data_IF_386203139121
#
_entry.id   IF_386203139121
#
_cell.length_a   1.000
_cell.length_b   1.000
_cell.length_c   1.000
_cell.angle_alpha   90.00
_cell.angle_beta   90.00
_cell.angle_gamma   90.00
#
_symmetry.space_group_name_H-M   'P 1'
#
loop_
_entity.id
_entity.type
_entity.pdbx_description
1 polymer ?
#
# COMPACT_ATOMS: atom_id res chain seq x y z
N UNK A 1 -8.34 -7.96 -25.44
CA UNK A 1 -7.30 -6.93 -25.62
C UNK A 1 -6.31 -7.38 -24.42
N UNK A 2 -5.02 -7.63 -24.75
CA UNK A 2 -4.06 -8.54 -23.57
C UNK A 2 -3.58 -6.97 -23.16
N UNK A 3 -3.78 -6.64 -22.26
CA UNK A 3 -2.86 -5.73 -21.69
C UNK A 3 -1.92 -6.33 -20.96
N UNK A 4 -0.93 -6.12 -21.36
CA UNK A 4 0.79 -6.62 -21.26
C UNK A 4 1.32 -5.64 -20.66
N UNK A 5 0.96 -5.27 -19.49
CA UNK A 5 1.91 -4.25 -19.02
C UNK A 5 3.08 -4.31 -19.12
N UNK A 6 4.35 -3.83 -19.55
CA UNK A 6 5.75 -4.18 -19.39
C UNK A 6 6.23 -3.80 -17.90
N UNK A 7 6.78 -5.11 -17.22
CA UNK A 7 7.60 -5.05 -16.37
C UNK A 7 9.05 -4.32 -16.37
N UNK A 8 9.59 -3.38 -15.46
CA UNK A 8 10.80 -3.34 -15.83
C UNK A 8 12.28 -4.15 -15.40
N UNK A 9 12.94 -4.18 -16.10
CA UNK A 9 13.67 -5.22 -16.23
C UNK A 9 14.43 -5.70 -14.80
N UNK A 10 14.19 -4.53 -13.89
CA UNK A 10 14.84 -4.81 -12.79
C UNK A 10 13.81 -5.76 -11.65
N UNK A 11 12.84 -5.31 -12.25
CA UNK A 11 11.63 -5.68 -11.32
C UNK A 11 11.93 -7.30 -11.44
N UNK A 12 11.48 -7.83 -12.72
CA UNK A 12 12.05 -9.16 -13.73
C UNK A 12 12.66 -9.85 -12.82
N UNK A 13 14.06 -9.09 -13.02
CA UNK A 13 15.11 -9.96 -12.24
C UNK A 13 15.25 -10.02 -10.96
N UNK A 14 14.53 -9.36 -10.24
CA UNK A 14 14.41 -9.78 -8.93
C UNK A 14 13.33 -10.45 -8.60
N UNK A 15 12.21 -10.71 -9.26
CA UNK A 15 11.01 -12.13 -9.87
C UNK A 15 11.76 -13.35 -10.08
N UNK A 16 12.86 -13.32 -10.81
CA UNK A 16 13.45 -14.56 -11.71
C UNK A 16 14.37 -14.89 -10.95
N UNK A 17 15.50 -13.76 -9.88
CA UNK A 17 16.04 -14.06 -9.27
C UNK A 17 15.62 -14.83 -7.51
N UNK A 18 14.05 -14.85 -7.29
CA UNK A 18 13.45 -15.44 -6.29
C UNK A 18 13.07 -16.67 -6.67
N UNK A 19 13.28 -17.33 -7.94
CA UNK A 19 12.83 -18.87 -7.96
C UNK A 19 13.58 -19.82 -7.54
N UNK A 20 13.51 -21.14 -7.31
CA UNK A 20 13.55 -22.17 -6.70
C UNK A 20 13.93 -22.97 -8.30
N UNK A 21 15.03 -23.97 -7.90
CA UNK A 21 15.37 -24.50 -8.69
C UNK A 21 14.35 -25.22 -9.34
N UNK A 22 14.07 -24.58 -10.69
CA UNK A 22 12.82 -25.86 -11.39
C UNK A 22 11.72 -25.41 -11.33
N UNK A 23 11.43 -24.18 -10.35
CA UNK A 23 10.21 -23.43 -10.29
C UNK A 23 9.81 -22.26 -11.47
N UNK A 24 8.52 -22.69 -12.07
CA UNK A 24 8.26 -21.64 -12.96
C UNK A 24 7.30 -20.98 -12.71
N UNK A 25 7.47 -19.73 -13.36
CA UNK A 25 5.77 -18.38 -13.70
C UNK A 25 5.68 -18.68 -14.50
N UNK A 26 4.05 -19.23 -14.13
CA UNK A 26 2.90 -18.99 -14.26
C UNK A 26 2.14 -17.75 -14.63
N UNK A 27 2.12 -16.85 -13.83
CA UNK A 27 1.51 -15.56 -14.25
C UNK A 27 2.50 -14.01 -13.48
N UNK A 28 2.57 -13.42 -13.83
CA UNK A 28 3.62 -12.09 -13.58
C UNK A 28 2.60 -11.13 -14.24
N UNK A 29 2.35 -9.54 -12.82
CA UNK A 29 1.81 -8.89 -13.18
C UNK A 29 2.15 -7.69 -12.72
N UNK A 30 2.16 -6.46 -12.29
CA UNK A 30 1.88 -5.15 -11.62
C UNK A 30 0.19 -4.49 -11.02
N UNK A 31 0.49 -4.02 -10.27
CA UNK A 31 -0.88 -3.03 -9.66
C UNK A 31 -0.71 -2.08 -10.67
N UNK A 32 -2.17 -1.60 -10.99
CA UNK A 32 -2.60 -0.21 -12.25
C UNK A 32 -2.29 1.33 -11.31
N UNK A 33 -0.71 1.72 -11.49
CA UNK A 33 -1.15 2.70 -10.39
C UNK A 33 -1.94 3.89 -10.26
N UNK A 34 -2.27 3.70 -8.83
CA UNK A 34 -3.61 5.41 -8.59
C UNK A 34 -2.51 6.23 -7.45
N UNK A 35 -3.03 7.15 -8.05
CA UNK A 35 -2.85 8.31 -7.07
C UNK A 35 -3.93 8.39 -5.97
N UNK A 36 -5.02 8.06 -6.15
CA UNK A 36 -6.06 8.23 -5.11
C UNK A 36 -6.44 6.80 -4.56
N UNK A 37 -6.81 6.14 -3.80
CA UNK A 37 -6.88 4.69 -3.39
C UNK A 37 -7.64 5.24 -2.04
N UNK A 38 -9.26 4.14 -1.22
CA UNK A 38 -9.69 5.06 -0.52
C UNK A 38 -8.98 5.25 1.13
N UNK A 39 -8.33 4.69 0.86
CA UNK A 39 -6.96 5.72 2.32
C UNK A 39 -6.31 6.64 1.77
N UNK A 40 -5.43 6.49 0.98
CA UNK A 40 -5.07 7.79 0.71
C UNK A 40 -6.15 8.95 0.46
N UNK A 41 -6.74 9.31 -0.03
CA UNK A 41 -8.04 9.78 -0.29
C UNK A 41 -8.51 10.43 1.04
N UNK A 42 -8.87 9.54 2.04
CA UNK A 42 -9.18 9.72 2.93
C UNK A 42 -8.25 10.27 3.94
N UNK A 43 -6.68 10.31 4.15
CA UNK A 43 -5.54 10.85 4.39
C UNK A 43 -5.65 12.19 4.04
N UNK A 44 -5.72 12.26 2.40
CA UNK A 44 -5.35 13.37 2.31
C UNK A 44 -6.55 14.82 2.49
N UNK A 45 -7.96 14.08 2.55
CA UNK A 45 -8.91 15.26 3.15
C UNK A 45 -8.90 15.76 3.87
N UNK A 46 -8.58 15.09 5.39
CA UNK A 46 -7.94 14.59 6.53
C UNK A 46 -6.56 15.91 6.42
N UNK A 47 -6.00 15.88 5.76
CA UNK A 47 -4.92 16.66 5.49
C UNK A 47 -5.36 18.20 5.25
N UNK A 48 -6.19 18.28 4.54
CA UNK A 48 -6.23 19.61 3.95
C UNK A 48 -6.62 20.73 5.71
N UNK A 49 -8.01 20.39 6.29
CA UNK A 49 -8.06 21.06 7.59
C UNK A 49 -7.07 21.45 8.61
N UNK A 50 -6.43 19.73 8.25
CA UNK A 50 -5.54 20.01 9.55
C UNK A 50 -4.25 21.20 9.20
N UNK A 51 -3.79 21.04 7.90
CA UNK A 51 -2.86 21.95 6.96
C UNK A 51 -3.33 23.45 7.54
N UNK A 52 -4.53 23.26 7.32
CA UNK A 52 -5.29 24.74 6.98
C UNK A 52 -5.37 25.79 8.37
N UNK A 53 -5.46 24.55 9.84
CA UNK A 53 -5.59 24.85 11.16
C UNK A 53 -4.06 24.93 11.61
N UNK A 54 -3.36 24.81 11.04
CA UNK A 54 -1.83 24.57 11.67
C UNK A 54 -0.96 25.93 11.31
N UNK A 55 -1.52 26.31 9.47
CA UNK A 55 -0.91 27.62 9.31
C UNK A 55 -1.69 28.65 9.75
N UNK A 56 -3.14 28.50 9.95
CA UNK A 56 -3.75 29.86 10.35
C UNK A 56 -3.04 29.51 11.97
N UNK A 57 -2.98 28.73 12.90
CA UNK A 57 -2.25 29.04 14.32
C UNK A 57 -1.13 29.55 14.23
N UNK A 58 -0.33 29.48 13.37
CA UNK A 58 1.12 29.50 13.28
C UNK A 58 1.30 31.23 12.66
N UNK A 59 -0.01 31.99 12.06
CA UNK A 59 0.07 32.89 11.74
C UNK A 59 -0.59 33.87 12.80
N UNK A 60 -1.38 33.39 13.15
CA UNK A 60 -2.24 34.14 14.91
C UNK A 60 -1.10 34.37 15.56
N UNK A 61 -0.36 33.50 15.81
CA UNK A 61 0.48 33.13 16.97
C UNK A 61 1.50 34.18 16.92
N UNK A 62 2.33 34.21 15.78
CA UNK A 62 3.41 34.88 15.12
C UNK A 62 2.90 36.57 15.11
N UNK A 63 1.43 36.88 14.75
CA UNK A 63 0.57 37.57 14.95
C UNK A 63 0.75 38.90 16.32
N UNK A 64 0.39 38.09 16.90
CA UNK A 64 0.04 37.74 18.15
C UNK A 64 1.33 38.43 19.15
N UNK A 65 2.42 37.76 19.05
CA UNK A 65 3.91 38.26 19.39
C UNK A 65 4.67 39.03 18.85
N UNK A 66 3.71 40.04 17.59
CA UNK A 66 4.55 41.08 16.90
C UNK A 66 3.91 42.43 17.13
N UNK A 67 2.28 42.06 17.64
CA UNK A 67 1.32 43.08 17.71
C UNK A 67 0.74 43.46 19.15
N UNK A 68 1.36 42.68 19.66
CA UNK A 68 0.77 42.56 21.04
C UNK A 68 1.82 43.26 22.48
N UNK A 69 3.03 44.06 22.50
CA UNK A 69 4.12 43.82 22.98
C UNK A 69 4.98 42.52 23.27
N UNK A 70 5.29 41.86 22.52
CA UNK A 70 6.21 41.01 22.96
C UNK A 70 6.10 40.22 24.01
N UNK A 71 5.54 39.18 24.28
CA UNK A 71 5.17 38.57 25.58
C UNK A 71 6.32 38.05 26.20
N UNK A 72 6.96 38.37 27.60
CA UNK A 72 8.33 37.97 27.90
C UNK A 72 8.04 36.58 28.02
N UNK A 73 9.14 36.05 27.82
CA UNK A 73 9.80 34.17 28.17
C UNK A 73 8.74 33.27 27.31
N UNK A 74 8.76 32.28 28.05
CA UNK A 74 8.32 30.78 26.96
C UNK A 74 7.31 31.05 25.61
N UNK A 75 6.66 32.33 25.85
CA UNK A 75 5.87 32.23 24.64
C UNK A 75 6.13 33.28 23.96
N UNK A 76 7.29 33.24 23.75
CA UNK A 76 7.94 33.94 22.26
C UNK A 76 8.03 32.22 21.26
N UNK A 77 8.23 31.36 21.67
CA UNK A 77 8.26 30.11 21.13
C UNK A 77 6.92 29.47 20.87
N UNK A 78 5.58 30.23 20.94
CA UNK A 78 4.11 29.79 20.53
C UNK A 78 4.07 29.83 19.05
N UNK A 79 4.83 29.91 18.25
CA UNK A 79 4.68 29.99 16.82
C UNK A 79 5.28 28.90 16.59
N UNK A 80 6.62 28.26 16.99
CA UNK A 80 7.31 27.67 16.82
C UNK A 80 6.36 25.83 17.10
N UNK A 81 5.69 25.94 17.88
CA UNK A 81 4.37 24.64 18.03
C UNK A 81 3.77 24.31 16.50
N UNK A 82 3.73 25.72 15.94
CA UNK A 82 2.73 25.17 14.76
C UNK A 82 3.71 24.43 13.71
N UNK A 83 4.78 24.40 13.69
CA UNK A 83 6.14 24.01 12.62
C UNK A 83 6.21 22.76 12.66
N UNK A 84 5.72 21.44 14.13
CA UNK A 84 5.52 20.19 13.76
C UNK A 84 4.42 19.78 13.21
N UNK A 85 2.88 20.84 13.45
CA UNK A 85 1.34 20.45 13.06
C UNK A 85 1.64 20.63 11.12
N UNK A 86 2.38 21.81 10.84
CA UNK A 86 2.28 22.03 8.97
C UNK A 86 3.36 20.97 8.92
N UNK A 87 4.40 19.91 9.11
CA UNK A 87 5.26 19.27 9.02
C UNK A 87 4.55 17.93 8.53
N UNK A 88 3.31 17.39 9.80
CA UNK A 88 2.11 16.70 9.47
C UNK A 88 1.35 16.51 8.15
N UNK A 89 0.99 18.18 8.14
CA UNK A 89 0.22 17.87 7.42
C UNK A 89 0.43 18.38 5.89
N UNK A 90 1.66 18.06 5.79
CA UNK A 90 2.39 18.32 4.47
C UNK A 90 2.77 16.51 4.20
N UNK A 91 3.12 15.97 5.01
CA UNK A 91 2.81 14.37 5.43
C UNK A 91 1.69 13.49 5.22
N UNK A 92 0.62 14.32 5.51
CA UNK A 92 -0.72 13.94 4.88
C UNK A 92 -1.17 13.68 3.55
N UNK A 93 -0.65 15.31 3.17
CA UNK A 93 -1.51 15.56 1.87
C UNK A 93 -0.62 14.65 0.93
N UNK A 94 0.64 14.49 0.86
CA UNK A 94 1.26 13.77 0.17
C UNK A 94 1.18 12.37 0.17
N UNK A 95 0.12 11.84 0.86
CA UNK A 95 0.08 10.44 1.11
C UNK A 95 -0.13 9.62 -0.60
N UNK A 96 -1.32 10.58 -1.25
CA UNK A 96 -1.45 9.66 -2.65
C UNK A 96 -0.33 9.58 -3.24
N UNK A 97 0.97 10.53 -3.42
CA UNK A 97 2.23 9.90 -4.20
C UNK A 97 2.79 9.02 -3.71
N UNK A 98 3.00 8.72 -2.22
CA UNK A 98 3.62 8.10 -1.70
C UNK A 98 2.70 6.35 -2.07
N UNK A 99 1.58 6.07 -2.16
CA UNK A 99 1.10 5.33 -2.19
C UNK A 99 1.01 4.91 -3.98
N UNK A 100 0.73 5.95 -4.86
CA UNK A 100 1.05 5.98 -6.22
C UNK A 100 2.92 5.00 -6.52
N UNK A 101 3.79 5.66 -5.39
CA UNK A 101 5.15 5.07 -5.72
C UNK A 101 5.43 3.63 -5.03
N UNK A 102 4.43 3.21 -4.14
CA UNK A 102 4.47 1.68 -3.36
C UNK A 102 4.04 1.19 -4.27
N UNK A 103 3.06 1.27 -4.92
CA UNK A 103 2.30 0.27 -6.37
C UNK A 103 2.74 0.35 -7.35
N UNK A 104 3.97 1.31 -8.14
CA UNK A 104 4.64 1.40 -9.23
C UNK A 104 5.46 0.16 -8.86
N UNK A 105 6.32 -0.18 -7.51
CA UNK A 105 7.33 -0.70 -7.09
C UNK A 105 6.78 -2.09 -6.37
N UNK A 106 5.91 -1.82 -6.60
CA UNK A 106 5.20 -3.96 -6.73
C UNK A 106 5.43 -4.72 -7.89
N UNK A 107 5.17 -5.72 -7.86
CA UNK A 107 5.32 -7.38 -8.70
C UNK A 107 4.81 -8.03 -7.41
N UNK A 108 3.42 -8.85 -8.21
CA UNK A 108 3.08 -10.15 -8.15
C UNK A 108 3.20 -11.34 -9.12
N UNK A 109 3.02 -12.16 -8.60
CA UNK A 109 3.63 -13.26 -9.28
C UNK A 109 2.98 -14.49 -8.68
N UNK A 110 2.65 -15.37 -9.83
CA UNK A 110 2.32 -16.75 -9.14
C UNK A 110 3.15 -18.02 -9.84
N UNK A 111 3.95 -18.58 -9.31
CA UNK A 111 4.63 -19.77 -9.66
C UNK A 111 3.46 -21.35 -9.87
N UNK A 112 4.46 -22.18 -10.06
CA UNK A 112 3.85 -23.36 -9.89
C UNK A 112 4.17 -24.02 -8.67
N UNK A 113 4.37 -22.96 -7.33
CA UNK A 113 4.43 -23.37 -5.87
C UNK A 113 3.64 -22.86 -5.36
N UNK A 114 3.73 -21.65 -5.35
CA UNK A 114 3.60 -20.34 -4.56
C UNK A 114 3.22 -18.63 -5.34
N UNK A 115 2.28 -18.06 -4.27
CA UNK A 115 1.89 -16.74 -4.54
C UNK A 115 2.85 -16.24 -4.23
N UNK A 116 3.84 -14.77 -4.81
CA UNK A 116 4.79 -13.98 -4.21
C UNK A 116 4.43 -12.64 -4.47
N UNK A 117 4.82 -11.90 -3.55
CA UNK A 117 4.53 -10.54 -3.70
C UNK A 117 6.21 -9.64 -3.29
N UNK A 118 6.46 -9.02 -4.16
CA UNK A 118 7.82 -8.59 -4.25
C UNK A 118 7.53 -6.79 -4.29
N UNK A 119 7.99 -6.43 -3.38
CA UNK A 119 7.98 -4.76 -2.88
C UNK A 119 9.34 -4.14 -2.84
N UNK A 120 9.85 -3.70 -4.49
CA UNK A 120 10.89 -2.98 -4.41
C UNK A 120 11.23 -1.37 -4.00
N UNK A 121 11.77 -1.14 -2.56
CA UNK A 121 12.06 0.22 -2.14
C UNK A 121 13.25 0.71 -1.89
N UNK A 122 13.70 1.18 -0.91
CA UNK A 122 15.25 1.33 -0.33
C UNK A 122 15.75 -0.09 -0.02
N UNK A 123 14.66 -0.84 0.72
CA UNK A 123 14.90 -3.02 0.81
C UNK A 123 13.56 -3.10 0.00
N UNK A 124 14.70 -4.37 -0.83
CA UNK A 124 13.51 -5.04 -1.32
C UNK A 124 12.35 -6.11 -0.13
N UNK A 125 11.50 -6.41 -0.07
CA UNK A 125 10.54 -6.83 0.49
C UNK A 125 9.87 -8.19 -0.21
N UNK A 126 10.20 -9.53 -0.21
CA UNK A 126 9.74 -10.34 -0.34
C UNK A 126 8.81 -11.21 0.07
N UNK A 127 7.33 -11.76 0.02
CA UNK A 127 7.17 -12.13 0.92
C UNK A 127 6.06 -13.53 -0.50
N UNK A 128 6.25 -14.72 0.40
CA UNK A 128 5.53 -15.90 -0.45
C UNK A 128 4.67 -16.58 0.66
N UNK A 129 3.51 -16.59 -0.11
CA UNK A 129 2.18 -17.59 0.44
C UNK A 129 2.04 -18.90 -0.21
N UNK A 130 2.55 -20.24 0.50
CA UNK A 130 2.44 -21.68 0.10
C UNK A 130 1.10 -21.97 -0.10
N UNK A 131 1.22 -22.52 -0.29
CA UNK A 131 -1.08 -23.42 -0.91
C UNK A 131 -1.75 -23.45 0.30
N UNK A 132 -0.98 -23.92 1.64
CA UNK A 132 -1.47 -24.41 2.92
C UNK A 132 -1.86 -23.18 3.69
N UNK A 133 -1.08 -21.74 3.11
CA UNK A 133 -1.62 -20.17 3.75
C UNK A 133 -2.68 -19.79 3.16
N UNK A 134 -3.29 -20.56 2.05
CA UNK A 134 -4.44 -19.73 1.12
C UNK A 134 -5.69 -20.16 1.74
N UNK A 135 -6.04 -19.62 2.88
CA UNK A 135 -7.45 -20.34 3.89
C UNK A 135 -8.91 -19.94 2.92
N UNK A 136 -9.07 -18.46 2.28
CA UNK A 136 -10.27 -18.30 1.64
C UNK A 136 -9.96 -17.14 0.39
N UNK A 137 -9.95 -17.64 -0.92
CA UNK A 137 -9.74 -17.02 -2.03
C UNK A 137 -11.01 -16.37 -2.82
N UNK A 138 -10.86 -15.08 -2.45
CA UNK A 138 -12.42 -14.09 -3.41
C UNK A 138 -11.13 -13.20 -4.02
N UNK A 139 -12.63 -12.75 -4.98
CA UNK A 139 -12.27 -11.46 -5.34
C UNK A 139 -13.08 -10.55 -5.90
N UNK A 140 -12.39 -9.38 -5.95
CA UNK A 140 -13.65 -8.21 -6.26
C UNK A 140 -13.30 -7.73 -7.41
N UNK A 141 -14.34 -7.51 -8.79
CA UNK A 141 -13.96 -6.98 -9.88
C UNK A 141 -14.41 -6.14 -9.92
N UNK A 142 -14.17 -5.26 -11.60
CA UNK A 142 -14.30 -4.29 -11.92
C UNK A 142 -15.01 -4.22 -13.20
N UNK A 143 -15.81 -3.61 -13.93
CA UNK A 143 -16.70 -3.49 -15.18
C UNK A 143 -15.20 -4.18 -16.48
N UNK A 144 -14.25 -3.41 -16.15
CA UNK A 144 -13.37 -3.60 -17.08
C UNK A 144 -12.50 -4.56 -16.32
N UNK A 145 -12.60 -5.64 -15.68
CA UNK A 145 -12.14 -6.81 -15.96
C UNK A 145 -11.06 -6.57 -14.81
N UNK A 146 -10.21 -5.39 -13.90
CA UNK A 146 -9.92 -4.95 -13.54
C UNK A 146 -9.70 -5.17 -12.16
N UNK A 147 -9.07 -5.92 -11.13
CA UNK A 147 -9.62 -6.40 -9.87
C UNK A 147 -9.10 -6.32 -8.55
N UNK A 148 -8.79 -6.67 -7.23
CA UNK A 148 -8.34 -7.10 -6.17
C UNK A 148 -8.75 -8.79 -5.96
N UNK A 149 -7.65 -9.82 -6.04
CA UNK A 149 -7.94 -11.14 -5.35
C UNK A 149 -7.37 -11.21 -3.71
N UNK A 150 -8.01 -11.44 -2.98
CA UNK A 150 -7.44 -11.79 -1.19
C UNK A 150 -7.41 -13.66 -1.71
N UNK A 151 -6.05 -14.10 -0.81
CA UNK A 151 -6.18 -15.16 -0.66
C UNK A 151 -5.79 -15.89 0.73
N UNK A 152 -4.90 -14.59 1.63
CA UNK A 152 -4.76 -14.93 2.82
C UNK A 152 -5.41 -13.78 3.67
N UNK A 153 -5.64 -14.03 5.42
CA UNK A 153 -6.00 -13.19 6.06
C UNK A 153 -4.77 -12.82 7.46
N UNK A 154 -4.17 -12.01 7.50
CA UNK A 154 -3.23 -11.81 8.74
C UNK A 154 -4.29 -11.34 9.85
N UNK A 155 -4.08 -11.68 10.70
CA UNK A 155 -4.74 -11.79 12.05
C UNK A 155 -3.41 -11.22 12.88
N UNK A 156 -4.00 -10.29 13.95
CA UNK A 156 -3.23 -9.62 14.62
C UNK A 156 -4.29 -9.18 15.95
N UNK A 157 -3.45 -9.34 17.44
CA UNK A 157 -4.27 -8.57 18.52
C UNK A 157 -3.40 -7.53 18.77
N UNK A 158 -4.59 -6.73 18.96
CA UNK A 158 -4.28 -5.33 19.65
C UNK A 158 -3.54 -5.57 20.97
N UNK A 159 -3.54 -4.06 21.47
CA UNK A 159 -2.71 -3.93 23.10
C UNK A 159 -3.73 -4.59 24.14
N UNK A 160 -5.15 -3.79 23.11
CA UNK A 160 -6.44 -3.48 24.13
C UNK A 160 -7.24 -5.35 23.78
N UNK A 161 -6.76 -6.18 23.18
CA UNK A 161 -7.36 -7.31 22.84
C UNK A 161 -8.07 -7.61 21.94
N UNK A 162 -8.32 -6.59 20.64
CA UNK A 162 -9.48 -7.02 19.62
C UNK A 162 -8.75 -7.54 18.73
N UNK A 163 -8.98 -8.32 18.31
CA UNK A 163 -8.55 -8.99 16.74
C UNK A 163 -9.01 -8.02 15.75
N UNK A 164 -8.20 -7.69 15.16
CA UNK A 164 -7.54 -6.80 14.07
C UNK A 164 -7.53 -7.97 12.78
N UNK A 165 -7.93 -7.51 11.38
CA UNK A 165 -7.51 -8.62 9.93
C UNK A 165 -7.14 -7.74 9.13
N UNK A 166 -5.91 -8.10 8.49
CA UNK A 166 -6.13 -7.39 6.99
C UNK A 166 -6.34 -8.44 5.75
N UNK A 167 -6.63 -8.31 4.82
CA UNK A 167 -6.87 -9.23 3.94
C UNK A 167 -5.82 -9.15 2.95
N UNK A 168 -5.02 -10.22 2.85
CA UNK A 168 -3.87 -10.02 2.03
C UNK A 168 -4.08 -10.73 0.08
N UNK A 169 -3.98 -9.75 -0.47
CA UNK A 169 -3.41 -10.45 -2.07
C UNK A 169 -3.30 -9.56 -2.99
N UNK A 170 -3.67 -10.06 -4.59
CA UNK A 170 -2.74 -9.03 -5.33
C UNK A 170 -3.92 -8.35 -5.75
N UNK A 171 -3.65 -6.97 -5.42
CA UNK A 171 -4.34 -5.81 -5.34
C UNK A 171 -4.37 -4.59 -6.87
N UNK A 172 -5.53 -4.72 -7.67
CA UNK A 172 -5.76 -4.13 -8.91
C UNK A 172 -4.84 -4.20 -10.20
N UNK A 173 -4.77 -5.83 -9.84
CA UNK A 173 -4.59 -6.61 -11.40
C UNK A 173 -5.48 -6.38 -12.10
N UNK A 174 -5.02 -6.63 -13.59
CA UNK A 174 -5.89 -7.10 -15.20
C UNK A 174 -6.25 -8.20 -15.37
N UNK A 175 -6.93 -8.60 -15.32
CA UNK A 175 -8.07 -9.90 -15.79
C UNK A 175 -8.32 -10.82 -14.28
N UNK A 176 -8.27 -9.88 -13.45
CA UNK A 176 -8.41 -10.71 -12.00
C UNK A 176 -9.06 -12.05 -11.55
N UNK A 177 -10.37 -12.32 -12.69
CA UNK A 177 -11.07 -14.07 -13.02
C UNK A 177 -9.98 -15.08 -13.11
N UNK A 178 -8.92 -14.63 -14.19
CA UNK A 178 -7.66 -15.80 -14.42
C UNK A 178 -7.05 -15.75 -13.47
N UNK A 179 -6.65 -14.25 -12.53
CA UNK A 179 -5.54 -14.50 -11.92
C UNK A 179 -5.98 -15.58 -10.68
N UNK A 180 -7.45 -15.24 -10.14
CA UNK A 180 -7.95 -15.70 -8.76
C UNK A 180 -8.43 -17.58 -9.21
N UNK A 181 -8.56 -17.99 -10.54
CA UNK A 181 -8.61 -19.28 -11.28
C UNK A 181 -7.32 -20.16 -10.65
N UNK A 182 -6.01 -19.11 -11.12
CA UNK A 182 -4.89 -19.91 -10.81
C UNK A 182 -4.00 -20.22 -9.41
N UNK A 183 -4.57 -19.22 -8.85
CA UNK A 183 -4.54 -19.28 -6.99
C UNK A 183 -5.57 -20.58 -6.78
N UNK A 184 -6.89 -20.58 -6.97
CA UNK A 184 -7.45 -21.40 -6.91
C UNK A 184 -7.09 -23.42 -7.23
N UNK A 185 -6.54 -23.05 -8.42
CA UNK A 185 -5.78 -24.52 -9.03
C UNK A 185 -4.44 -24.62 -7.94
N UNK A 186 -3.50 -23.81 -7.98
CA UNK A 186 -2.95 -24.37 -6.99
C UNK A 186 -3.13 -24.76 -5.74
N UNK A 187 -4.43 -23.83 -5.05
CA UNK A 187 -4.74 -24.58 -3.67
C UNK A 187 -4.89 -25.78 -3.39
N UNK A 188 -6.00 -26.19 -4.89
CA UNK A 188 -6.68 -27.49 -4.67
C UNK A 188 -5.73 -28.74 -5.21
N UNK A 189 -4.39 -28.24 -5.75
CA UNK A 189 -3.38 -28.81 -6.18
C UNK A 189 -2.46 -30.18 -5.31
N UNK A 190 -2.35 -29.03 -3.67
CA UNK A 190 -2.09 -29.53 -2.55
C UNK A 190 -2.98 -30.69 -2.08
N UNK A 191 -4.20 -30.77 -1.94
CA UNK A 191 -5.48 -31.35 -1.30
C UNK A 191 -5.73 -32.44 -2.08
N UNK A 192 -4.84 -32.86 -3.37
CA UNK A 192 -4.76 -33.78 -4.20
C UNK A 192 -3.52 -34.90 -3.91
N UNK A 193 -2.47 -34.26 -3.59
CA UNK A 193 -0.85 -34.69 -3.44
C UNK A 193 -0.89 -35.07 -1.78
#
# INVERSE_FOLDING_TARGET
>A
MTHNREIPWKMREAAEAELDSGEQIQWIDRPEPKLFTGASTVMFLFGIPWTAFALFWTVAAAWGVLHEGGTPGPFMLFPLFGLPFILIGIGLLSGPWWNRRKQRNTVYMITDRRAVIIEVGKTTKITSYEPDQMDKIYRTEKSDGTGNVYFTRRQWKDMDGDRRGEDIGFERVAQVRDVEKLLKKMADNELDS
#
